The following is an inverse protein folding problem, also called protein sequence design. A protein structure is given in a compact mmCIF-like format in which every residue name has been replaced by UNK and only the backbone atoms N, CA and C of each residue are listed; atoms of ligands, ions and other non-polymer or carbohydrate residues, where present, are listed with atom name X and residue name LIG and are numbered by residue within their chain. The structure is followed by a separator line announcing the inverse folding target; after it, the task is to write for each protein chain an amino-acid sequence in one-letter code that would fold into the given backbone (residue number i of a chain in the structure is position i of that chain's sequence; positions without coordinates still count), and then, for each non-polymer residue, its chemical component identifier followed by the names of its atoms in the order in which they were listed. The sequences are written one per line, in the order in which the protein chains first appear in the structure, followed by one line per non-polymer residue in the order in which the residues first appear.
data_IF_805908785953
#
_entry.id   IF_805908785953
#
_cell.length_a   1.000
_cell.length_b   1.000
_cell.length_c   1.000
_cell.angle_alpha   90.00
_cell.angle_beta   90.00
_cell.angle_gamma   90.00
#
_symmetry.space_group_name_H-M   'P 1'
#
loop_
_entity.id
_entity.type
_entity.pdbx_description
1 polymer ?
#
# COMPACT_ATOMS: atom_id res chain seq x y z
N UNK A 1 -14.29 1.75 3.67
CA UNK A 1 -12.50 1.20 4.35
C UNK A 1 -11.68 0.81 3.21
N UNK A 2 -10.64 0.79 2.89
CA UNK A 2 -9.88 1.09 2.13
C UNK A 2 -9.68 -0.14 1.15
N UNK A 3 -9.81 -1.09 1.98
CA UNK A 3 -9.93 -2.86 1.55
C UNK A 3 -10.78 -3.02 0.28
N UNK A 4 -12.14 -2.76 1.04
CA UNK A 4 -13.33 -2.86 -0.41
C UNK A 4 -13.43 -1.84 -1.42
N UNK A 5 -12.38 -1.21 -1.91
CA UNK A 5 -12.37 0.12 -2.54
C UNK A 5 -11.08 -0.71 -3.43
N UNK A 6 -10.51 -1.35 -3.12
CA UNK A 6 -9.35 -2.03 -3.47
C UNK A 6 -9.53 -3.58 -3.87
N UNK A 7 -11.18 -4.15 -3.74
CA UNK A 7 -11.45 -5.46 -4.32
C UNK A 7 -10.48 -6.63 -3.17
N UNK A 8 -10.05 -6.21 -1.93
CA UNK A 8 -9.59 -7.34 -1.40
C UNK A 8 -8.30 -8.12 -1.92
N UNK A 9 -7.89 -7.04 -2.85
CA UNK A 9 -6.73 -7.46 -3.54
C UNK A 9 -5.42 -6.15 -3.66
N UNK A 10 -3.88 -6.97 -3.65
CA UNK A 10 -3.40 -6.27 -3.46
C UNK A 10 -2.79 -5.18 -5.37
N UNK A 11 -2.82 -4.25 -5.43
CA UNK A 11 -3.55 -3.27 -6.39
C UNK A 11 -1.82 -3.19 -7.23
N UNK A 12 -0.89 -3.68 -6.47
CA UNK A 12 0.55 -4.08 -7.38
C UNK A 12 0.28 -5.43 -8.27
N UNK A 13 0.04 -6.37 -7.43
CA UNK A 13 0.19 -7.76 -7.96
C UNK A 13 -0.89 -8.82 -8.18
N UNK A 14 -1.67 -7.83 -8.05
CA UNK A 14 -3.41 -8.93 -7.58
C UNK A 14 -3.47 -9.90 -6.63
N UNK A 15 -3.04 -10.10 -5.78
CA UNK A 15 -2.70 -11.05 -4.57
C UNK A 15 -3.99 -10.85 -4.02
N UNK A 16 -4.55 -11.63 -2.88
CA UNK A 16 -5.57 -11.85 -2.49
C UNK A 16 -5.21 -12.43 -0.79
N UNK A 17 -3.97 -12.15 -0.43
CA UNK A 17 -3.06 -13.29 0.77
C UNK A 17 -2.13 -11.80 0.99
N UNK A 18 -2.42 -11.88 2.99
CA UNK A 18 -1.60 -10.87 4.00
C UNK A 18 -1.75 -9.54 2.93
N UNK A 19 -2.46 -8.76 3.11
CA UNK A 19 -3.25 -7.72 2.65
C UNK A 19 -2.61 -6.76 3.82
N UNK A 20 -2.18 -5.66 3.08
CA UNK A 20 -1.55 -3.99 4.38
C UNK A 20 -1.94 -3.03 3.54
N UNK A 21 -2.46 -1.93 4.29
CA UNK A 21 -2.78 -0.73 3.73
C UNK A 21 -1.66 0.00 3.70
N UNK A 22 -1.22 0.54 2.95
CA UNK A 22 -0.11 1.61 2.63
C UNK A 22 -0.18 2.84 2.11
N UNK A 23 0.86 3.81 2.26
CA UNK A 23 0.95 5.15 1.49
C UNK A 23 1.49 5.12 0.32
N UNK A 24 0.74 5.60 -0.64
CA UNK A 24 1.48 5.93 -2.27
C UNK A 24 2.76 7.06 -1.60
N UNK A 25 2.39 8.34 -1.24
CA UNK A 25 3.58 8.92 -0.31
C UNK A 25 3.74 8.78 0.96
N UNK A 26 5.08 8.15 1.59
CA UNK A 26 5.40 7.71 2.65
C UNK A 26 4.93 9.02 4.07
N UNK A 27 4.80 8.96 4.84
CA UNK A 27 4.54 9.55 5.91
C UNK A 27 5.61 10.65 5.84
N UNK A 28 6.84 9.94 6.37
CA UNK A 28 8.35 11.04 6.28
C UNK A 28 8.99 11.80 5.42
N UNK A 29 8.10 11.92 3.93
CA UNK A 29 7.54 12.33 2.58
C UNK A 29 6.81 13.48 2.79
N UNK A 30 5.72 13.17 3.72
CA UNK A 30 4.72 14.11 3.84
C UNK A 30 3.50 13.78 3.24
N UNK A 31 3.62 12.79 3.28
CA UNK A 31 2.30 11.63 2.78
C UNK A 31 1.34 11.77 3.66
N UNK A 32 -0.03 12.02 3.15
CA UNK A 32 -1.32 12.23 4.34
C UNK A 32 -1.98 11.24 4.37
N UNK A 33 -3.05 11.29 5.43
CA UNK A 33 -3.66 9.78 5.76
C UNK A 33 -5.03 9.74 4.79
N UNK A 34 -5.19 10.93 3.59
CA UNK A 34 -6.44 10.31 3.05
C UNK A 34 -6.33 9.44 1.77
N UNK A 35 -7.65 8.94 1.87
CA UNK A 35 -7.77 7.40 0.95
C UNK A 35 -7.09 7.70 -0.45
N UNK A 36 -7.23 8.66 -1.05
CA UNK A 36 -6.55 9.25 -2.17
C UNK A 36 -5.02 8.58 -2.01
N UNK A 37 -4.31 8.95 -0.80
CA UNK A 37 -2.89 8.35 -0.92
C UNK A 37 -2.89 7.04 0.29
N UNK A 38 -3.83 6.72 0.12
CA UNK A 38 -3.64 5.00 0.46
C UNK A 38 -3.81 4.08 -0.26
N UNK A 39 -3.62 2.74 -0.22
CA UNK A 39 -3.48 1.49 -1.12
C UNK A 39 -3.27 0.77 -0.81
N UNK A 40 -3.76 -0.98 -0.92
CA UNK A 40 -3.50 -2.02 -0.39
C UNK A 40 -2.57 -2.80 -1.50
N UNK A 41 -1.54 -3.36 -0.53
CA UNK A 41 -0.80 -4.05 -0.96
C UNK A 41 -0.39 -5.47 0.11
N UNK A 42 -0.19 -6.29 -0.69
CA UNK A 42 0.71 -7.67 -0.22
C UNK A 42 1.39 -7.16 0.29
N UNK A 43 2.27 -8.34 1.21
CA UNK A 43 3.62 -8.03 2.51
C UNK A 43 4.68 -8.20 1.58
N UNK A 44 4.73 -9.13 0.52
CA UNK A 44 5.77 -8.83 -0.08
C UNK A 44 5.85 -7.56 -1.37
N UNK A 45 4.86 -6.96 -1.71
CA UNK A 45 4.65 -5.87 -2.58
C UNK A 45 5.37 -4.77 -1.55
N UNK A 46 4.79 -4.64 -0.47
CA UNK A 46 5.07 -3.51 0.36
C UNK A 46 6.53 -3.35 0.83
N UNK A 47 7.16 -4.79 1.32
CA UNK A 47 8.50 -4.86 1.34
C UNK A 47 8.82 -4.38 0.54
N UNK A 48 9.03 -4.87 -0.53
CA UNK A 48 9.47 -4.22 -1.79
C UNK A 48 9.85 -2.57 -2.08
N UNK A 49 8.49 -2.39 -1.80
CA UNK A 49 8.56 -0.51 -1.79
C UNK A 49 9.15 0.30 -1.04
N UNK A 50 9.10 -0.21 0.85
CA UNK A 50 9.76 -0.01 1.74
C UNK A 50 10.92 0.39 1.46
N UNK A 51 11.47 -1.24 0.83
CA UNK A 51 13.27 -1.28 0.55
C UNK A 51 13.26 0.18 -0.52
N UNK A 52 12.89 -0.03 -1.91
CA UNK A 52 13.32 1.18 -2.65
C UNK A 52 12.54 2.32 -1.96
N UNK A 53 11.74 3.07 -0.92
CA UNK A 53 11.72 4.25 -0.41
C UNK A 53 12.74 4.59 0.50
N UNK A 54 13.40 4.02 1.18
CA UNK A 54 14.77 3.93 1.95
C UNK A 54 16.02 4.09 1.29
N UNK A 55 15.79 3.86 0.34
CA UNK A 55 17.13 4.66 -0.85
C UNK A 55 17.07 5.42 -1.51
#
# INVERSE_FOLDING_TARGET
MVLARDRFACQRCGSASELEVDHLVPVSKGGTWDLTNLWVLCRDCHRRKTYFEDR
#
